data_IF_906781974126
#
_entry.id   IF_906781974126
#
_cell.length_a   1.000
_cell.length_b   1.000
_cell.length_c   1.000
_cell.angle_alpha   90.00
_cell.angle_beta   90.00
_cell.angle_gamma   90.00
#
_symmetry.space_group_name_H-M   'P 1'
#
loop_
_entity.id
_entity.type
_entity.pdbx_description
1 polymer ?
#
# COMPACT_ATOMS: atom_id res chain seq x y z
N UNK A 1 4.49 -29.64 13.44
CA UNK A 1 4.14 -28.62 12.88
C UNK A 1 4.37 -27.99 11.58
N UNK A 2 3.64 -27.41 11.03
CA UNK A 2 3.93 -27.03 9.55
C UNK A 2 5.28 -26.32 10.01
N UNK A 3 6.30 -26.26 9.02
CA UNK A 3 7.68 -25.78 9.07
C UNK A 3 7.77 -24.15 9.20
N UNK A 4 8.38 -23.90 10.06
CA UNK A 4 8.02 -22.11 10.55
C UNK A 4 8.83 -21.33 9.30
N UNK A 5 9.74 -22.05 8.67
CA UNK A 5 10.34 -21.34 7.80
C UNK A 5 8.86 -20.99 6.88
N UNK A 6 8.65 -22.46 6.08
CA UNK A 6 7.15 -22.18 4.88
C UNK A 6 6.28 -21.28 5.24
N UNK A 7 5.54 -21.34 6.75
CA UNK A 7 5.14 -20.03 7.40
C UNK A 7 5.81 -18.81 7.10
N UNK A 8 6.57 -18.85 7.67
CA UNK A 8 6.86 -17.31 7.11
C UNK A 8 7.38 -16.90 5.69
N UNK A 9 7.70 -17.70 4.89
CA UNK A 9 7.67 -17.48 3.23
C UNK A 9 6.42 -17.15 2.80
N UNK A 10 5.20 -17.75 3.42
CA UNK A 10 3.99 -17.82 2.77
C UNK A 10 3.58 -16.31 3.02
N UNK A 11 4.10 -16.11 4.33
CA UNK A 11 3.20 -14.81 5.20
C UNK A 11 4.18 -13.20 4.38
N UNK A 12 5.37 -13.48 4.39
CA UNK A 12 5.87 -12.68 3.44
C UNK A 12 5.47 -12.21 1.55
N UNK A 13 5.32 -13.59 1.13
CA UNK A 13 4.77 -13.66 -0.01
C UNK A 13 3.67 -12.65 0.15
N UNK A 14 2.54 -13.12 0.81
CA UNK A 14 1.07 -12.26 0.69
C UNK A 14 1.08 -10.82 1.15
N UNK A 15 2.59 -10.83 2.35
CA UNK A 15 2.28 -9.14 2.86
C UNK A 15 2.99 -8.45 1.50
N UNK A 16 3.93 -9.06 0.13
CA UNK A 16 4.52 -8.75 -0.57
C UNK A 16 3.12 -8.18 -2.02
N UNK A 17 2.59 -9.21 -2.07
CA UNK A 17 1.22 -9.00 -2.84
C UNK A 17 0.09 -7.61 -1.93
N UNK A 18 0.02 -7.34 -1.55
CA UNK A 18 -0.89 -6.62 0.07
C UNK A 18 0.23 -5.18 -0.65
N UNK A 19 1.38 -5.16 -0.46
CA UNK A 19 2.06 -3.71 -0.88
C UNK A 19 2.21 -3.36 -2.01
N UNK A 20 1.94 -4.17 -3.38
CA UNK A 20 1.77 -4.13 -4.31
C UNK A 20 0.18 -3.44 -4.65
N UNK A 21 -0.63 -4.15 -3.71
CA UNK A 21 -2.10 -3.59 -3.56
C UNK A 21 -1.77 -1.89 -3.48
N UNK A 22 -1.14 -1.50 -2.46
CA UNK A 22 -0.64 -0.23 -2.24
C UNK A 22 -0.62 0.62 -3.25
N UNK A 23 0.62 0.43 -3.87
CA UNK A 23 1.40 1.14 -4.84
C UNK A 23 -0.38 1.14 -6.25
N UNK A 24 -0.82 0.06 -6.57
CA UNK A 24 -1.33 -0.11 -7.06
C UNK A 24 -2.93 1.11 -7.29
N UNK A 25 -3.33 1.02 -5.82
CA UNK A 25 -4.18 2.06 -5.67
C UNK A 25 -3.93 3.27 -5.41
N UNK A 26 -2.45 3.38 -4.84
CA UNK A 26 -1.90 5.10 -4.90
C UNK A 26 -2.01 5.62 -6.51
N UNK A 27 -1.63 5.03 -7.33
CA UNK A 27 -1.34 5.26 -8.68
C UNK A 27 -3.29 5.83 -9.38
N UNK A 28 -3.80 4.62 -8.82
CA UNK A 28 -4.94 4.87 -9.33
C UNK A 28 -6.01 6.41 -8.95
N UNK A 29 -5.40 6.58 -7.94
CA UNK A 29 -6.05 7.36 -6.86
C UNK A 29 -5.27 8.89 -7.06
N UNK A 30 -3.79 8.22 -7.23
CA UNK A 30 -3.16 9.63 -7.80
C UNK A 30 -3.77 9.93 -9.62
N UNK A 31 -4.07 9.43 -10.00
CA UNK A 31 -4.74 9.52 -12.01
C UNK A 31 -6.35 10.31 -11.63
N UNK A 32 -7.20 9.56 -10.73
CA UNK A 32 -8.25 10.59 -10.14
C UNK A 32 -8.25 12.07 -9.58
N UNK A 33 -7.37 12.00 -8.88
CA UNK A 33 -7.00 13.68 -8.37
C UNK A 33 -6.15 14.22 -9.19
N UNK A 34 -5.85 14.08 -9.85
CA UNK A 34 -5.31 14.79 -11.24
C UNK A 34 -6.14 15.15 -12.24
N UNK A 35 -7.31 14.13 -12.24
CA UNK A 35 -8.65 14.93 -13.04
C UNK A 35 -9.65 15.74 -12.31
N UNK A 36 -9.73 15.45 -11.28
CA UNK A 36 -10.49 16.21 -10.20
C UNK A 36 -10.57 17.37 -10.37
N UNK A 37 -9.19 17.56 -9.99
CA UNK A 37 -7.82 19.48 -9.70
C UNK A 37 -8.53 20.01 -11.22
N UNK A 38 -8.17 19.28 -11.59
CA UNK A 38 -8.65 19.70 -13.50
C UNK A 38 -10.11 20.02 -14.00
N UNK A 39 -10.82 19.64 -13.11
CA UNK A 39 -12.60 19.42 -13.04
C UNK A 39 -13.05 20.66 -12.39
N UNK A 40 -11.77 21.23 -11.34
CA UNK A 40 -12.05 22.32 -10.10
C UNK A 40 -13.16 21.82 -8.73
N UNK A 41 -12.85 20.36 -9.14
CA UNK A 41 -13.15 19.93 -7.71
C UNK A 41 -12.43 19.62 -6.68
N UNK A 42 -11.86 20.76 -5.90
CA UNK A 42 -10.56 20.91 -5.26
C UNK A 42 -11.12 19.89 -3.95
N UNK A 43 -11.85 20.39 -3.25
CA UNK A 43 -12.40 19.69 -2.16
C UNK A 43 -12.50 18.32 -2.48
N UNK A 44 -12.87 17.06 -3.14
CA UNK A 44 -12.58 16.14 -3.40
C UNK A 44 -11.55 15.53 -3.30
N UNK A 45 -10.45 16.22 -3.87
CA UNK A 45 -8.97 16.07 -4.60
C UNK A 45 -8.51 16.07 -2.84
N UNK A 46 -8.65 16.74 -2.13
CA UNK A 46 -7.85 16.89 -0.70
C UNK A 46 -8.33 15.63 0.02
N UNK A 47 -9.51 15.24 0.03
CA UNK A 47 -9.42 13.92 0.46
C UNK A 47 -9.00 12.50 -0.32
N UNK A 48 -8.78 12.55 -1.26
CA UNK A 48 -8.05 11.71 -2.35
C UNK A 48 -6.71 11.85 -2.22
N UNK A 49 -5.93 13.03 -1.92
CA UNK A 49 -4.20 13.01 -1.31
C UNK A 49 -4.44 12.51 -0.07
N UNK A 50 -5.45 12.90 0.97
CA UNK A 50 -5.57 11.83 2.66
C UNK A 50 -5.69 10.66 2.67
N UNK A 51 -6.56 9.98 1.22
CA UNK A 51 -6.15 8.51 0.95
C UNK A 51 -5.04 8.05 0.17
N UNK A 52 -4.55 8.83 -0.59
CA UNK A 52 -3.34 8.19 -0.54
C UNK A 52 -2.25 8.65 0.75
N UNK A 53 -2.04 9.31 1.46
CA UNK A 53 -1.31 9.32 2.79
C UNK A 53 -1.73 8.11 3.30
N UNK A 54 -2.93 7.61 3.76
CA UNK A 54 -2.83 6.36 4.31
C UNK A 54 -2.09 5.18 3.67
N UNK A 55 -2.47 5.20 2.20
CA UNK A 55 -1.67 3.68 1.55
C UNK A 55 -0.05 3.83 1.59
N UNK A 56 0.31 5.23 1.42
CA UNK A 56 1.69 5.42 2.07
C UNK A 56 2.00 4.60 3.24
N UNK A 57 2.06 5.16 4.44
CA UNK A 57 2.08 5.13 5.62
C UNK A 57 1.58 3.31 5.93
N UNK A 58 0.37 2.84 5.01
CA UNK A 58 0.26 1.60 5.19
C UNK A 58 1.64 0.51 4.17
N UNK A 59 2.18 1.13 3.01
CA UNK A 59 2.81 0.49 2.47
C UNK A 59 4.70 0.42 3.04
N UNK A 60 5.16 1.75 3.75
CA UNK A 60 6.02 1.60 4.88
C UNK A 60 5.56 0.22 5.41
N UNK A 61 4.65 0.57 6.42
CA UNK A 61 4.52 -0.42 7.50
C UNK A 61 4.15 -2.22 7.16
N UNK A 62 4.23 -2.32 5.74
CA UNK A 62 3.90 -3.65 5.39
C UNK A 62 5.52 -3.52 5.08
N UNK A 63 6.17 -2.74 4.35
CA UNK A 63 7.18 -3.45 3.99
C UNK A 63 8.71 -3.88 5.26
N UNK A 64 8.14 -2.77 6.43
CA UNK A 64 8.73 -2.72 7.49
C UNK A 64 8.61 -4.56 8.31
N UNK A 65 7.29 -4.87 7.78
CA UNK A 65 6.85 -6.43 8.30
C UNK A 65 7.44 -6.99 7.87
N UNK A 66 7.57 -6.94 6.14
CA UNK A 66 8.54 -8.12 5.59
C UNK A 66 9.91 -8.01 5.72
N UNK A 67 10.61 -7.00 5.99
CA UNK A 67 11.86 -7.27 6.16
C UNK A 67 12.22 -7.91 7.66
N UNK A 68 11.29 -7.65 8.62
CA UNK A 68 11.30 -8.26 10.23
C UNK A 68 11.33 -9.64 9.77
N UNK A 69 9.77 -10.16 9.48
CA UNK A 69 9.81 -11.54 8.70
C UNK A 69 11.05 -12.40 8.59
N UNK A 70 11.47 -11.73 7.22
CA UNK A 70 12.81 -12.41 6.21
C UNK A 70 13.82 -12.32 7.43
N UNK A 71 13.79 -11.49 8.66
CA UNK A 71 15.60 -11.28 8.96
C UNK A 71 14.97 -12.57 10.41
N UNK A 72 14.19 -12.89 10.53
CA UNK A 72 13.65 -13.68 11.75
C UNK A 72 13.61 -15.54 11.45
#
# INVERSE_FOLDING_TARGET
>A
MPDSSDCKIATADALTLLLHNQHALGAAIEEITKWLLENGVGSVAANAISAMETLDTNAQAITDSIMRIRQS
#
